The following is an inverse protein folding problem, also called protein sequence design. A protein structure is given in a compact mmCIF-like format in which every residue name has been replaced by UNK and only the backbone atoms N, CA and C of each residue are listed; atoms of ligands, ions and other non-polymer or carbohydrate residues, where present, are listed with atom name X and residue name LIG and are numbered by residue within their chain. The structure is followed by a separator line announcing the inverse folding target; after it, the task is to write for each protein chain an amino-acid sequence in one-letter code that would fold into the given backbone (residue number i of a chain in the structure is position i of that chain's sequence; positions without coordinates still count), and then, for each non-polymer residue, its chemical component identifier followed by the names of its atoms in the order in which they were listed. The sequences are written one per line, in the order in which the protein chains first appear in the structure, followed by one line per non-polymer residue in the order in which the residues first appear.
data_IF_493700050274
#
_entry.id   IF_493700050274
#
_cell.length_a   1.000
_cell.length_b   1.000
_cell.length_c   1.000
_cell.angle_alpha   90.00
_cell.angle_beta   90.00
_cell.angle_gamma   90.00
#
_symmetry.space_group_name_H-M   'P 1'
#
loop_
_entity.id
_entity.type
_entity.pdbx_description
1 polymer ?
#
# COMPACT_ATOMS: atom_id res chain seq x y z
N UNK A 1 1.56 -22.30 -2.38
CA UNK A 1 0.15 -22.58 -0.75
C UNK A 1 -0.50 -21.79 -0.69
N UNK A 2 -0.92 -20.41 -1.70
CA UNK A 2 -1.54 -19.50 -2.00
C UNK A 2 -2.60 -19.92 -3.30
N UNK A 3 -1.80 -20.33 -4.48
CA UNK A 3 -2.44 -19.82 -5.95
C UNK A 3 -3.97 -20.17 -5.84
N UNK A 4 -4.45 -20.69 -5.15
CA UNK A 4 -6.03 -20.97 -5.23
C UNK A 4 -6.72 -19.70 -4.83
N UNK A 5 -6.07 -19.25 -3.81
CA UNK A 5 -6.36 -18.00 -2.91
C UNK A 5 -6.36 -16.78 -3.95
N UNK A 6 -5.67 -16.45 -5.04
CA UNK A 6 -5.78 -15.09 -6.18
C UNK A 6 -6.22 -15.77 -7.21
N UNK A 7 -7.07 -16.78 -7.62
CA UNK A 7 -7.92 -17.07 -8.70
C UNK A 7 -9.18 -16.70 -8.81
N UNK A 8 -9.21 -15.18 -8.26
CA UNK A 8 -10.39 -13.94 -7.94
C UNK A 8 -11.67 -14.46 -9.50
N UNK A 9 -12.56 -14.29 -9.08
CA UNK A 9 -13.95 -14.32 -10.29
C UNK A 9 -13.55 -12.71 -10.73
N UNK A 10 -13.53 -12.18 -10.14
CA UNK A 10 -13.60 -10.85 -10.50
C UNK A 10 -12.20 -10.62 -12.19
N UNK A 11 -11.20 -11.06 -11.87
CA UNK A 11 -10.43 -10.76 -13.33
C UNK A 11 -10.87 -11.33 -14.00
N UNK A 12 -10.94 -12.75 -14.14
CA UNK A 12 -11.43 -13.45 -14.85
C UNK A 12 -12.71 -12.17 -15.77
N UNK A 13 -13.80 -12.14 -15.03
CA UNK A 13 -15.02 -11.43 -15.46
C UNK A 13 -14.32 -9.94 -15.81
N UNK A 14 -13.41 -9.53 -15.72
CA UNK A 14 -13.17 -7.81 -15.84
C UNK A 14 -11.74 -7.98 -16.82
N UNK A 15 -11.68 -8.98 -17.73
CA UNK A 15 -10.18 -9.22 -18.51
C UNK A 15 -8.97 -9.18 -18.25
N UNK A 16 -8.88 -9.59 -16.86
CA UNK A 16 -7.47 -9.12 -16.49
C UNK A 16 -6.69 -11.08 -16.80
N UNK A 17 -5.38 -11.09 -16.76
CA UNK A 17 -4.57 -12.19 -17.38
C UNK A 17 -3.62 -12.87 -16.08
N UNK A 18 -3.52 -13.38 -15.66
CA UNK A 18 -2.66 -14.06 -14.86
C UNK A 18 -1.27 -14.32 -15.23
N UNK A 19 0.15 -13.73 -14.84
CA UNK A 19 1.20 -13.52 -15.50
C UNK A 19 2.11 -13.85 -14.35
N UNK A 20 3.43 -14.34 -15.08
CA UNK A 20 4.66 -14.79 -14.13
C UNK A 20 5.46 -13.48 -14.29
N UNK A 21 5.94 -12.94 -13.67
CA UNK A 21 7.07 -11.92 -13.85
C UNK A 21 8.90 -12.97 -14.56
N UNK A 22 9.34 -12.18 -15.01
CA UNK A 22 10.68 -13.41 -15.42
C UNK A 22 11.73 -12.39 -15.07
N UNK A 23 11.66 -11.37 -13.82
CA UNK A 23 12.73 -10.87 -13.00
C UNK A 23 12.20 -11.46 -11.45
N UNK A 24 11.42 -11.38 -11.16
CA UNK A 24 10.73 -11.51 -9.67
C UNK A 24 10.44 -13.03 -9.18
N UNK A 25 10.01 -13.70 -10.16
CA UNK A 25 9.33 -14.82 -10.54
C UNK A 25 7.92 -15.11 -9.90
N UNK A 26 7.38 -13.71 -9.92
CA UNK A 26 6.04 -13.52 -8.91
C UNK A 26 4.94 -13.43 -9.84
N UNK A 27 3.89 -13.85 -9.41
CA UNK A 27 2.75 -13.79 -10.16
C UNK A 27 2.24 -12.68 -10.34
N UNK A 28 1.39 -12.23 -11.25
CA UNK A 28 0.51 -10.67 -11.07
C UNK A 28 -0.63 -10.98 -12.83
N UNK A 29 -1.32 -9.94 -12.11
CA UNK A 29 -3.12 -9.76 -12.62
C UNK A 29 -2.44 -8.42 -13.40
N UNK A 30 -2.98 -8.80 -14.76
CA UNK A 30 -3.03 -7.46 -15.72
C UNK A 30 -3.98 -7.35 -17.00
N UNK A 31 -4.36 -6.40 -17.30
CA UNK A 31 -5.18 -6.20 -18.07
C UNK A 31 -4.33 -6.04 -19.84
N UNK A 32 -3.48 -5.70 -18.97
CA UNK A 32 -2.62 -5.52 -20.39
C UNK A 32 -1.59 -6.73 -21.14
N UNK A 33 -2.38 -6.73 -22.52
CA UNK A 33 -1.81 -8.07 -22.72
C UNK A 33 -0.03 -8.17 -23.24
N UNK A 34 0.41 -6.61 -23.47
CA UNK A 34 1.87 -7.08 -23.84
C UNK A 34 2.88 -6.75 -22.46
N UNK A 35 1.94 -6.27 -21.21
CA UNK A 35 2.89 -6.27 -19.66
C UNK A 35 3.68 -7.80 -19.75
N UNK A 36 4.98 -7.56 -19.43
CA UNK A 36 5.92 -8.52 -19.02
C UNK A 36 5.96 -8.66 -17.49
N UNK A 37 6.12 -7.84 -17.13
CA UNK A 37 6.52 -7.89 -15.80
C UNK A 37 5.67 -7.06 -14.88
N UNK A 38 5.71 -7.12 -12.97
CA UNK A 38 4.69 -6.89 -12.41
C UNK A 38 4.41 -5.67 -12.10
N UNK A 39 4.85 -4.85 -12.51
CA UNK A 39 4.50 -3.13 -12.51
C UNK A 39 5.07 -2.84 -11.25
N UNK A 40 6.01 -3.71 -10.56
CA UNK A 40 6.52 -2.89 -9.00
C UNK A 40 8.06 -3.15 -9.03
N UNK A 41 8.83 -1.95 -8.25
CA UNK A 41 9.69 -1.75 -8.20
C UNK A 41 10.73 -3.14 -7.40
N UNK A 42 11.66 -3.48 -7.76
CA UNK A 42 12.90 -3.11 -8.98
C UNK A 42 12.32 -3.44 -10.20
N UNK A 43 11.44 -4.26 -10.24
CA UNK A 43 11.31 -5.04 -11.59
C UNK A 43 11.38 -4.00 -12.71
N UNK A 44 10.59 -2.90 -12.32
CA UNK A 44 10.02 -2.23 -13.51
C UNK A 44 10.05 -0.81 -12.57
N UNK A 45 10.56 0.34 -12.77
CA UNK A 45 10.90 1.63 -12.48
C UNK A 45 9.85 2.55 -12.78
N UNK A 46 10.27 3.71 -12.12
CA UNK A 46 8.91 4.96 -11.63
C UNK A 46 8.58 5.65 -13.10
N UNK A 47 7.43 5.03 -13.48
CA UNK A 47 7.57 6.04 -15.02
C UNK A 47 6.43 6.92 -14.76
N UNK A 48 5.93 7.07 -13.48
CA UNK A 48 4.90 8.56 -13.28
C UNK A 48 5.72 9.68 -12.88
N UNK A 49 7.00 9.69 -12.43
CA UNK A 49 8.22 10.68 -12.52
C UNK A 49 7.80 11.85 -13.41
N UNK A 50 7.38 12.65 -13.63
CA UNK A 50 7.16 13.92 -14.43
C UNK A 50 6.02 13.59 -15.51
N UNK A 51 5.63 12.61 -15.28
CA UNK A 51 4.62 12.43 -16.42
C UNK A 51 3.21 11.71 -15.03
N UNK A 52 2.40 12.52 -14.24
CA UNK A 52 1.84 11.90 -13.40
C UNK A 52 0.63 10.37 -13.61
N UNK A 53 0.58 9.47 -13.09
CA UNK A 53 -0.35 8.58 -13.18
C UNK A 53 -2.16 8.56 -13.44
N UNK A 54 -2.25 9.60 -12.46
CA UNK A 54 -3.52 10.77 -12.20
C UNK A 54 -4.00 11.08 -12.93
N UNK A 55 -4.97 11.65 -14.07
CA UNK A 55 -5.63 12.89 -14.69
C UNK A 55 -5.48 14.12 -14.21
N UNK A 56 -6.03 13.99 -12.37
CA UNK A 56 -5.89 14.79 -11.69
C UNK A 56 -4.53 14.94 -10.29
N UNK A 57 -4.48 16.50 -10.11
CA UNK A 57 -3.59 16.25 -8.84
C UNK A 57 -4.04 16.44 -7.77
N UNK A 58 -3.96 15.47 -6.70
CA UNK A 58 -4.28 15.60 -5.11
C UNK A 58 -3.55 16.47 -4.38
N UNK A 59 -4.02 17.12 -3.39
CA UNK A 59 -2.61 17.59 -1.90
C UNK A 59 -3.67 16.61 -1.08
N UNK A 60 -2.82 16.30 0.22
CA UNK A 60 -3.03 15.25 1.35
C UNK A 60 -4.20 15.66 1.78
N UNK A 61 -4.95 16.32 1.88
CA UNK A 61 -6.49 17.01 2.80
C UNK A 61 -7.32 16.41 1.23
N UNK A 62 -6.87 16.56 0.25
CA UNK A 62 -8.11 16.73 -1.29
C UNK A 62 -8.10 14.75 -1.55
N UNK A 63 -6.92 14.21 -1.35
CA UNK A 63 -6.74 12.89 -1.66
C UNK A 63 -7.46 11.99 -0.42
N UNK A 64 -7.25 12.43 1.11
CA UNK A 64 -7.79 11.65 1.97
C UNK A 64 -9.10 12.17 2.10
N UNK A 65 -9.36 13.34 1.78
CA UNK A 65 -10.99 13.11 1.52
C UNK A 65 -11.79 12.43 0.54
N UNK A 66 -11.30 12.39 -0.97
CA UNK A 66 -11.77 11.49 -2.20
C UNK A 66 -11.76 10.55 -1.76
N UNK A 67 -11.10 9.63 -0.99
CA UNK A 67 -10.66 8.23 -0.69
C UNK A 67 -11.77 7.71 0.49
N UNK A 68 -11.92 8.98 1.81
CA UNK A 68 -13.25 8.50 2.63
C UNK A 68 -14.34 8.66 2.56
N UNK A 69 -14.52 9.61 1.45
CA UNK A 69 -15.93 10.14 0.87
C UNK A 69 -16.43 9.23 -0.41
N UNK A 70 -15.43 8.25 -0.84
CA UNK A 70 -15.96 7.32 -1.67
C UNK A 70 -16.54 5.55 -1.23
N UNK A 71 -15.38 5.98 -0.34
CA UNK A 71 -15.97 4.62 1.21
C UNK A 71 -17.05 4.72 2.00
N UNK A 72 -17.59 6.12 2.73
CA UNK A 72 -19.05 6.83 2.81
C UNK A 72 -19.97 6.01 1.81
N UNK A 73 -19.94 6.48 0.25
CA UNK A 73 -20.92 6.63 -0.62
C UNK A 73 -20.96 5.08 -0.92
N UNK A 74 -20.45 4.20 -0.93
CA UNK A 74 -20.31 2.67 -0.93
C UNK A 74 -20.44 2.02 0.51
N UNK A 75 -21.24 2.80 1.62
CA UNK A 75 -22.10 1.87 2.27
C UNK A 75 -20.89 1.56 3.89
N UNK A 76 -19.69 2.10 3.55
CA UNK A 76 -18.56 2.20 4.63
C UNK A 76 -18.35 2.63 5.54
N UNK A 77 -18.99 3.10 7.00
CA UNK A 77 -18.78 4.04 7.87
C UNK A 77 -17.42 4.54 8.07
N UNK A 78 -17.33 6.34 8.30
CA UNK A 78 -15.79 6.36 8.64
C UNK A 78 -15.91 6.59 10.15
N UNK A 79 -14.51 6.18 10.41
CA UNK A 79 -14.26 6.38 11.69
C UNK A 79 -12.63 7.49 11.82
N UNK A 80 -12.54 7.65 13.12
CA UNK A 80 -11.54 8.86 13.19
C UNK A 80 -10.31 8.06 13.51
N UNK A 81 -9.21 8.25 13.42
CA UNK A 81 -7.67 8.11 12.91
C UNK A 81 -7.69 7.68 14.91
N UNK A 82 -6.76 6.57 15.26
CA UNK A 82 -6.03 6.12 16.37
C UNK A 82 -5.10 7.26 16.43
N UNK A 83 -4.29 7.19 18.04
CA UNK A 83 -3.15 7.83 18.16
C UNK A 83 -2.01 6.84 17.84
N UNK A 84 -1.25 7.60 16.84
CA UNK A 84 0.14 6.27 16.83
C UNK A 84 0.97 5.55 17.62
N UNK A 85 0.78 5.80 18.80
CA UNK A 85 1.29 4.99 20.50
C UNK A 85 -0.09 3.67 20.97
N UNK A 86 -0.03 2.63 20.87
CA UNK A 86 -0.35 1.66 20.45
C UNK A 86 -1.09 1.64 21.93
N UNK A 87 -2.06 2.07 22.66
CA UNK A 87 -2.30 2.15 24.06
C UNK A 87 -3.42 1.19 24.67
N UNK A 88 -4.12 0.25 23.26
CA UNK A 88 -5.15 -0.55 23.67
C UNK A 88 -4.16 -1.99 23.75
N UNK A 89 -2.95 -2.32 23.46
CA UNK A 89 -2.51 -3.82 22.81
C UNK A 89 -1.10 -3.36 23.56
N UNK A 90 -0.37 -4.43 24.22
CA UNK A 90 0.87 -4.80 24.92
C UNK A 90 2.32 -5.73 24.12
N UNK A 91 1.72 -6.04 22.88
CA UNK A 91 3.04 -6.74 21.84
C UNK A 91 3.32 -5.73 20.91
N UNK A 92 3.02 -4.21 20.52
CA UNK A 92 3.50 -3.84 19.93
C UNK A 92 3.25 -2.60 20.59
N UNK A 93 4.62 -1.28 20.10
CA UNK A 93 4.30 0.03 21.04
C UNK A 93 3.59 1.19 19.89
N UNK A 94 3.97 0.46 18.65
CA UNK A 94 3.68 2.14 17.65
C UNK A 94 2.76 1.57 16.99
N UNK A 95 1.84 2.41 16.18
CA UNK A 95 0.71 1.78 15.17
C UNK A 95 1.27 1.72 14.14
N UNK A 96 1.15 0.41 13.69
CA UNK A 96 2.05 -0.07 12.13
C UNK A 96 1.62 0.23 10.74
N UNK A 97 0.30 -0.30 10.90
CA UNK A 97 -1.13 -0.49 10.07
C UNK A 97 -2.38 -0.03 10.61
N UNK A 98 -3.09 0.21 9.50
CA UNK A 98 -4.04 0.63 10.36
C UNK A 98 -5.30 -0.67 10.70
N UNK A 99 -5.15 -1.67 10.52
CA UNK A 99 -5.07 -3.14 10.97
C UNK A 99 -4.88 -3.42 12.43
N UNK A 100 -3.75 -2.50 13.06
CA UNK A 100 -3.23 -2.95 14.04
C UNK A 100 -4.40 -1.82 15.15
N UNK A 101 -4.80 -1.01 14.76
CA UNK A 101 -6.00 -0.53 15.47
C UNK A 101 -7.23 -1.53 16.55
N UNK A 102 -7.64 -2.78 15.69
CA UNK A 102 -8.32 -3.59 15.48
C UNK A 102 -8.42 -4.93 16.29
N UNK A 103 -6.65 -4.63 15.96
CA UNK A 103 -5.47 -6.05 16.67
C UNK A 103 -5.50 -6.38 18.18
N UNK A 104 -5.29 -7.39 19.11
CA UNK A 104 -5.79 -8.53 18.91
C UNK A 104 -7.34 -8.66 18.59
N UNK A 105 -8.27 -7.78 19.98
CA UNK A 105 -9.16 -7.92 20.19
C UNK A 105 -10.78 -8.27 19.30
N UNK A 106 -10.92 -7.36 18.24
CA UNK A 106 -11.52 -7.54 17.32
C UNK A 106 -11.13 -8.40 16.23
N UNK A 107 -9.96 -8.51 15.71
CA UNK A 107 -9.50 -9.43 14.78
C UNK A 107 -9.64 -11.16 15.53
N UNK A 108 -9.79 -10.83 16.60
CA UNK A 108 -10.11 -12.64 17.23
C UNK A 108 -11.64 -13.09 17.38
N UNK A 109 -12.17 -11.84 17.52
CA UNK A 109 -13.83 -11.86 17.26
C UNK A 109 -14.26 -11.12 19.16
N UNK A 110 -12.97 -11.24 19.59
CA UNK A 110 -14.22 -11.18 21.49
C UNK A 110 -14.50 -10.00 21.41
N UNK A 111 -14.40 -8.54 20.49
CA UNK A 111 -15.26 -7.58 20.40
C UNK A 111 -15.47 -7.18 19.00
N UNK A 112 -16.42 -6.56 18.81
CA UNK A 112 -17.03 -5.94 18.11
C UNK A 112 -16.26 -4.68 16.90
N UNK A 113 -16.29 -4.76 16.29
CA UNK A 113 -15.61 -3.24 15.44
C UNK A 113 -16.25 -2.07 15.19
N UNK A 114 -15.74 -1.05 15.58
CA UNK A 114 -16.50 0.13 15.85
C UNK A 114 -18.01 0.39 14.53
N UNK A 115 -17.67 0.16 13.78
CA UNK A 115 -18.22 -0.05 12.50
C UNK A 115 -17.98 -1.54 11.54
N UNK A 116 -19.15 -2.16 10.39
CA UNK A 116 -18.53 -3.19 9.74
C UNK A 116 -19.33 -2.64 8.39
N UNK A 117 -18.92 -2.39 7.71
CA UNK A 117 -17.86 -2.29 7.10
C UNK A 117 -16.90 -1.00 7.40
N UNK A 118 -16.34 -0.90 7.49
CA UNK A 118 -15.35 0.51 8.09
C UNK A 118 -14.43 1.05 7.15
N UNK A 119 -14.08 2.48 7.13
CA UNK A 119 -13.24 3.40 6.07
C UNK A 119 -12.29 4.31 7.34
N UNK A 120 -10.94 4.46 7.23
CA UNK A 120 -10.39 5.26 8.11
C UNK A 120 -9.34 5.62 7.36
N UNK A 121 -8.68 6.41 7.75
CA UNK A 121 -7.27 7.39 7.20
C UNK A 121 -6.03 7.66 9.03
N UNK A 122 -5.56 6.24 9.07
CA UNK A 122 -4.46 5.73 10.05
C UNK A 122 -3.37 6.59 9.57
N UNK A 123 -3.29 7.18 10.79
CA UNK A 123 -1.61 7.43 10.72
C UNK A 123 -0.78 6.59 11.07
N UNK A 124 0.82 6.03 10.84
CA UNK A 124 1.27 4.72 11.00
C UNK A 124 2.52 5.31 11.15
N UNK A 125 3.15 4.35 11.96
CA UNK A 125 5.02 4.26 12.44
C UNK A 125 5.50 3.19 11.93
N UNK A 126 6.53 3.30 11.04
CA UNK A 126 7.65 2.12 10.73
C UNK A 126 8.93 2.61 10.78
N UNK A 127 9.59 2.08 11.70
CA UNK A 127 11.31 1.95 11.85
C UNK A 127 12.00 0.87 11.08
N UNK A 128 11.39 0.03 10.87
CA UNK A 128 12.08 -1.08 9.72
C UNK A 128 12.55 -0.24 9.16
N UNK A 129 11.73 0.62 8.34
CA UNK A 129 12.54 0.74 6.91
C UNK A 129 12.91 2.42 7.00
N UNK A 130 13.69 2.75 8.20
CA UNK A 130 14.49 3.82 8.15
C UNK A 130 15.60 4.35 7.17
N UNK A 131 16.38 2.79 7.86
CA UNK A 131 17.93 2.88 6.74
C UNK A 131 17.44 3.47 5.19
N UNK A 132 15.75 3.27 5.08
CA UNK A 132 15.79 3.60 3.45
C UNK A 132 15.52 4.71 3.22
N UNK A 133 14.98 5.73 4.20
CA UNK A 133 14.42 7.09 4.43
C UNK A 133 15.35 8.19 3.82
N UNK A 134 14.90 8.62 2.97
CA UNK A 134 15.92 9.78 2.24
C UNK A 134 16.59 9.34 1.18
N UNK A 135 16.56 7.97 1.26
CA UNK A 135 17.31 7.38 0.29
C UNK A 135 16.59 6.92 -1.45
N UNK A 136 15.46 6.24 -1.10
CA UNK A 136 14.41 5.49 -1.86
C UNK A 136 14.00 6.61 -2.72
N UNK A 137 13.75 7.89 -1.99
CA UNK A 137 12.66 8.71 -2.42
C UNK A 137 11.21 8.57 -2.24
N UNK A 138 10.66 7.38 -2.07
CA UNK A 138 9.62 6.64 -1.18
C UNK A 138 9.28 6.31 0.32
N UNK A 139 9.78 6.08 0.83
CA UNK A 139 9.86 5.60 1.94
C UNK A 139 9.86 6.55 3.16
N UNK A 140 8.95 6.13 4.28
CA UNK A 140 8.58 7.57 5.38
C UNK A 140 8.84 6.75 6.25
N UNK A 141 8.91 7.27 7.27
CA UNK A 141 9.25 6.82 8.90
C UNK A 141 7.43 7.04 9.60
N UNK A 142 6.83 7.47 8.97
CA UNK A 142 5.53 8.19 9.19
C UNK A 142 4.65 8.50 7.88
N UNK A 143 3.46 7.95 7.82
CA UNK A 143 2.47 8.06 7.18
C UNK A 143 1.40 7.51 6.97
N UNK A 144 0.50 8.12 6.33
CA UNK A 144 -1.10 7.57 6.78
C UNK A 144 -1.67 6.56 6.00
N UNK A 145 -2.26 5.68 6.91
CA UNK A 145 -2.52 4.55 5.85
C UNK A 145 -3.93 4.70 5.87
N UNK A 146 -4.86 4.85 4.67
CA UNK A 146 -6.03 4.90 4.27
C UNK A 146 -6.24 3.64 4.25
N UNK A 147 -7.55 2.88 4.44
CA UNK A 147 -7.84 1.59 4.55
C UNK A 147 -9.54 1.24 4.68
N UNK A 148 -10.03 0.44 4.08
CA UNK A 148 -11.60 0.01 4.71
C UNK A 148 -11.22 -1.39 5.07
N UNK A 149 -12.18 -1.91 5.97
CA UNK A 149 -12.03 -3.00 6.34
C UNK A 149 -13.73 -4.09 6.86
N UNK A 150 -13.45 -5.04 6.27
CA UNK A 150 -14.86 -5.72 6.71
C UNK A 150 -14.23 -6.97 7.43
N UNK A 151 -15.42 -6.96 8.91
CA UNK A 151 -14.89 -8.23 9.88
C UNK A 151 -15.82 -9.39 9.55
N UNK A 152 -15.64 -10.02 8.73
CA UNK A 152 -16.57 -11.40 8.69
C UNK A 152 -16.76 -12.66 9.58
N UNK A 153 -17.54 -13.45 9.85
CA UNK A 153 -17.27 -14.85 10.24
C UNK A 153 -18.44 -15.65 9.94
N UNK A 154 -18.22 -17.13 9.99
CA UNK A 154 -18.87 -18.02 9.70
C UNK A 154 -20.43 -17.61 9.62
N UNK A 155 -21.30 -16.59 9.84
CA UNK A 155 -22.89 -16.66 9.88
C UNK A 155 -22.90 -15.34 9.26
N UNK A 156 -22.21 -14.11 8.96
CA UNK A 156 -21.76 -12.85 8.43
C UNK A 156 -20.63 -12.44 8.11
N UNK A 157 -20.89 -12.86 6.54
CA UNK A 157 -20.48 -12.25 5.68
C UNK A 157 -20.61 -10.73 4.64
N UNK A 158 -20.01 -9.87 5.16
CA UNK A 158 -20.18 -8.32 4.24
C UNK A 158 -19.90 -8.01 3.26
N UNK A 159 -18.59 -8.39 2.85
CA UNK A 159 -18.18 -9.12 1.38
C UNK A 159 -16.23 -9.43 1.42
N UNK A 160 -15.74 -10.06 0.57
CA UNK A 160 -14.69 -10.72 0.75
C UNK A 160 -13.96 -10.12 -0.62
N UNK A 161 -13.28 -10.62 -0.97
CA UNK A 161 -12.20 -10.92 -2.21
C UNK A 161 -12.33 -10.34 -3.78
N UNK A 162 -13.44 -10.51 -4.01
CA UNK A 162 -13.91 -10.31 -5.70
C UNK A 162 -14.13 -8.95 -5.22
N UNK A 163 -15.05 -8.39 -3.99
CA UNK A 163 -15.79 -6.63 -4.22
C UNK A 163 -14.29 -6.24 -3.29
N UNK A 164 -13.56 -6.59 -2.85
CA UNK A 164 -12.48 -5.86 -2.29
C UNK A 164 -11.31 -5.20 -3.09
N UNK A 165 -11.57 -5.88 -4.52
CA UNK A 165 -10.90 -5.47 -5.61
C UNK A 165 -11.33 -4.80 -6.51
N UNK A 166 -12.65 -5.19 -6.55
CA UNK A 166 -13.43 -4.49 -7.56
C UNK A 166 -13.54 -3.00 -6.65
N UNK A 167 -13.60 -2.83 -5.62
CA UNK A 167 -13.65 -1.82 -4.49
C UNK A 167 -12.42 -0.42 -5.04
N UNK A 168 -11.37 -1.45 -5.28
CA UNK A 168 -10.26 -0.61 -5.39
C UNK A 168 -9.90 -0.33 -7.21
N UNK A 169 -10.34 -1.04 -8.24
CA UNK A 169 -10.43 -0.41 -9.26
C UNK A 169 -11.30 0.64 -9.45
N UNK A 170 -12.61 0.58 -8.62
CA UNK A 170 -13.86 1.81 -8.75
C UNK A 170 -13.14 3.13 -8.18
N UNK A 171 -12.20 2.77 -6.95
CA UNK A 171 -11.50 4.17 -6.33
C UNK A 171 -10.29 4.64 -7.41
N UNK A 172 -9.61 3.67 -8.07
CA UNK A 172 -8.70 4.43 -9.09
C UNK A 172 -8.88 4.75 -10.24
N UNK A 173 -10.78 4.06 -10.54
CA UNK A 173 -10.93 5.48 -11.94
C UNK A 173 -11.95 6.47 -11.55
N UNK A 174 -12.37 6.54 -10.30
CA UNK A 174 -12.25 7.68 -10.19
C UNK A 174 -11.99 8.67 -9.37
N UNK A 175 -10.58 8.33 -9.15
CA UNK A 175 -9.68 9.20 -8.75
C UNK A 175 -8.66 9.83 -10.13
N UNK A 176 -9.42 8.96 -11.34
CA UNK A 176 -9.04 9.36 -12.52
C UNK A 176 -7.58 8.60 -13.01
N UNK A 177 -7.37 7.52 -12.23
CA UNK A 177 -6.03 7.02 -13.35
C UNK A 177 -6.07 6.77 -14.85
N UNK A 178 -4.85 7.19 -15.29
CA UNK A 178 -4.82 6.73 -16.82
C UNK A 178 -3.68 5.82 -17.28
N UNK A 179 -2.87 5.27 -15.99
CA UNK A 179 -2.16 4.47 -16.27
C UNK A 179 -2.79 2.58 -16.10
N UNK A 180 -2.01 2.04 -16.69
CA UNK A 180 -2.13 0.15 -16.04
C UNK A 180 -2.33 -0.04 -14.99
N UNK A 181 -3.16 -0.33 -14.14
CA UNK A 181 -2.92 -1.14 -12.70
C UNK A 181 -2.31 -2.94 -12.88
N UNK A 182 -1.73 -3.21 -11.75
CA UNK A 182 -1.39 -4.57 -12.05
C UNK A 182 -1.29 -4.72 -10.68
N UNK A 183 -1.47 -6.35 -10.41
CA UNK A 183 -2.08 -7.17 -8.83
C UNK A 183 -1.30 -8.01 -8.97
N UNK A 184 -0.10 -7.70 -7.52
CA UNK A 184 0.72 -8.63 -8.01
C UNK A 184 0.36 -9.55 -6.42
N UNK A 185 0.58 -10.84 -6.45
CA UNK A 185 0.46 -11.70 -5.45
C UNK A 185 1.66 -11.93 -4.46
N UNK A 186 1.40 -11.67 -3.25
CA UNK A 186 2.54 -11.80 -2.17
C UNK A 186 1.69 -12.35 -1.01
N UNK A 187 2.64 -13.05 -0.13
CA UNK A 187 1.86 -13.56 1.49
C UNK A 187 1.70 -12.18 2.26
N UNK A 188 0.79 -12.06 2.82
CA UNK A 188 1.41 -10.91 4.27
C UNK A 188 1.14 -11.24 5.89
N UNK A 189 1.96 -10.94 6.36
CA UNK A 189 1.75 -11.20 8.05
C UNK A 189 2.54 -10.12 8.66
N UNK A 190 1.82 -9.72 9.89
CA UNK A 190 2.03 -8.73 10.69
C UNK A 190 1.21 -8.59 11.69
N UNK A 191 1.53 -8.61 13.11
CA UNK A 191 0.65 -8.03 14.38
C UNK A 191 -0.04 -9.00 14.85
N UNK A 192 0.65 -10.48 14.80
CA UNK A 192 0.34 -11.89 15.19
C UNK A 192 -0.82 -12.35 14.20
N UNK A 193 -1.28 -11.92 13.17
CA UNK A 193 -2.37 -12.20 11.87
C UNK A 193 -1.38 -12.12 10.67
N UNK A 194 -2.00 -13.05 9.65
CA UNK A 194 -1.65 -12.84 8.24
C UNK A 194 -2.57 -13.73 7.07
N UNK A 195 -1.97 -13.20 5.70
CA UNK A 195 -2.68 -13.78 4.96
C UNK A 195 -2.55 -13.79 3.37
N UNK A 196 -3.28 -13.96 2.65
CA UNK A 196 -2.45 -14.11 0.94
C UNK A 196 -2.85 -12.07 0.64
N UNK A 197 -2.44 -11.93 -0.10
CA UNK A 197 -2.41 -10.63 -0.76
C UNK A 197 -2.71 -9.95 -1.79
N UNK A 198 -2.94 -9.24 -2.53
CA UNK A 198 -2.46 -8.28 -3.94
C UNK A 198 -1.58 -7.21 -3.45
N UNK A 199 -0.88 -6.81 -3.91
CA UNK A 199 -0.28 -5.69 -3.91
C UNK A 199 -0.64 -4.65 -5.12
N UNK A 200 -1.39 -3.41 -5.69
CA UNK A 200 -1.48 -3.15 -6.17
C UNK A 200 -0.52 -2.01 -6.73
N UNK A 201 -0.21 -2.36 -8.31
CA UNK A 201 0.85 -1.54 -8.67
C UNK A 201 0.57 -0.22 -9.95
N UNK A 202 1.16 0.64 -9.68
CA UNK A 202 0.96 1.37 -10.82
C UNK A 202 2.19 2.17 -11.43
N UNK A 203 2.89 2.08 -12.71
CA UNK A 203 3.60 2.79 -12.51
C UNK A 203 5.04 2.37 -12.12
N UNK A 204 5.34 1.31 -11.45
CA UNK A 204 6.25 1.30 -10.72
C UNK A 204 6.29 1.25 -9.39
N UNK A 205 5.30 1.76 -8.76
CA UNK A 205 5.21 1.93 -7.45
C UNK A 205 3.79 1.14 -6.67
N UNK A 206 4.04 0.36 -6.04
CA UNK A 206 2.90 -0.11 -5.43
C UNK A 206 2.35 0.86 -4.78
N UNK A 207 0.96 0.78 -4.70
CA UNK A 207 0.32 1.84 -4.20
C UNK A 207 -0.76 2.23 -2.93
N UNK A 208 -1.44 0.55 -3.04
CA UNK A 208 -2.16 -0.44 -1.76
C UNK A 208 -1.50 -1.82 -1.65
N UNK A 209 -1.75 -2.24 -0.87
CA UNK A 209 -1.87 -3.74 -0.11
C UNK A 209 -3.62 -4.45 -0.06
N UNK A 210 -4.18 -5.03 -0.48
CA UNK A 210 -5.17 -5.71 -0.11
C UNK A 210 -4.83 -6.99 0.29
N UNK A 211 -4.94 -7.64 1.97
CA UNK A 211 -4.94 -8.44 2.07
C UNK A 211 -5.92 -9.00 2.94
N UNK A 212 -6.56 -10.55 2.57
CA UNK A 212 -7.28 -11.14 2.91
C UNK A 212 -6.76 -12.17 4.50
N UNK A 213 -7.00 -11.74 5.43
CA UNK A 213 -6.39 -12.34 6.50
C UNK A 213 -7.87 -13.42 6.84
N UNK A 214 -6.97 -14.38 6.91
CA UNK A 214 -7.75 -15.83 7.63
C UNK A 214 -6.32 -16.48 8.24
N UNK A 215 -5.22 -16.41 8.51
CA UNK A 215 -4.30 -16.91 9.18
C UNK A 215 -3.95 -16.03 10.61
N UNK A 216 -3.65 -16.48 11.81
CA UNK A 216 -3.35 -16.39 12.89
C UNK A 216 -1.86 -17.01 13.33
N UNK A 217 -1.16 -16.22 14.03
CA UNK A 217 0.09 -16.62 14.61
C UNK A 217 -0.45 -17.65 15.64
N UNK A 218 0.42 -18.98 15.90
CA UNK A 218 0.14 -19.97 16.35
C UNK A 218 1.54 -20.89 16.48
N UNK A 219 1.61 -21.25 17.88
CA UNK A 219 2.55 -22.25 17.65
C UNK A 219 2.58 -23.71 17.67
N UNK A 220 0.96 -24.18 17.59
CA UNK A 220 0.77 -25.64 16.52
C UNK A 220 0.44 -25.23 15.33
N UNK A 221 0.28 -24.14 14.44
CA UNK A 221 0.03 -23.49 13.52
C UNK A 221 0.70 -24.40 11.83
N UNK A 222 0.29 -24.95 10.95
CA UNK A 222 0.38 -25.70 9.85
C UNK A 222 1.07 -24.79 9.10
N UNK A 223 0.74 -23.84 8.89
CA UNK A 223 1.77 -22.82 7.49
C UNK A 223 2.85 -21.91 8.31
N UNK A 224 3.66 -21.62 7.52
CA UNK A 224 4.58 -21.28 7.73
C UNK A 224 4.94 -19.78 6.92
N UNK A 225 5.32 -18.42 7.53
CA UNK A 225 5.05 -17.19 6.56
C UNK A 225 6.09 -16.50 7.33
N UNK A 226 7.22 -16.20 6.38
CA UNK A 226 8.46 -15.43 7.49
C UNK A 226 8.87 -16.06 8.38
N UNK A 227 9.02 -17.31 8.34
CA UNK A 227 9.32 -17.70 9.99
C UNK A 227 8.75 -17.89 10.90
N UNK A 228 7.55 -17.56 10.64
CA UNK A 228 6.87 -17.71 12.12
C UNK A 228 5.31 -18.76 11.53
N UNK A 229 5.24 -19.50 12.61
CA UNK A 229 3.59 -20.36 12.21
C UNK A 229 2.58 -19.66 12.62
N UNK A 230 1.01 -20.41 11.56
CA UNK A 230 0.05 -19.93 11.77
C UNK A 230 -0.99 -20.84 11.49
N UNK A 231 -2.07 -20.60 12.24
CA UNK A 231 -3.22 -21.64 11.97
C UNK A 231 -3.98 -20.86 11.79
N UNK A 232 -5.10 -21.29 10.63
CA UNK A 232 -6.63 -20.57 10.25
C UNK A 232 -7.36 -20.39 11.60
N UNK A 233 -8.19 -19.20 11.01
CA UNK A 233 -8.77 -18.34 11.93
C UNK A 233 -10.17 -18.63 11.82
N UNK A 234 -11.24 -18.92 12.45
CA UNK A 234 -12.97 -19.35 12.56
C UNK A 234 -13.22 -18.24 11.51
N UNK A 235 -13.04 -16.72 11.71
CA UNK A 235 -13.57 -15.73 11.23
C UNK A 235 -12.27 -15.30 10.18
N UNK A 236 -12.60 -14.14 9.35
CA UNK A 236 -11.70 -13.96 8.46
C UNK A 236 -11.79 -12.65 7.89
N UNK A 237 -11.30 -11.21 7.43
CA UNK A 237 -11.21 -9.69 7.50
C UNK A 237 -10.29 -9.66 6.53
N UNK A 238 -11.38 -8.45 5.41
CA UNK A 238 -10.55 -7.77 5.17
C UNK A 238 -9.94 -6.36 5.47
N UNK A 239 -8.45 -6.95 5.36
CA UNK A 239 -6.92 -5.69 5.33
C UNK A 239 -6.34 -4.85 4.41
N UNK A 240 -7.02 -3.98 4.18
CA UNK A 240 -6.66 -3.22 3.04
C UNK A 240 -5.61 -1.98 3.69
N UNK A 241 -4.51 -1.50 2.83
CA UNK A 241 -3.57 0.00 2.66
C UNK A 241 -3.65 0.75 2.32
N UNK A 242 -3.85 1.84 1.89
CA UNK A 242 -3.38 2.47 0.29
C UNK A 242 -3.06 3.91 1.30
N UNK A 243 -1.68 3.71 0.78
CA UNK A 243 -0.31 4.80 0.94
C UNK A 243 -1.08 6.29 0.88
N UNK A 244 -1.36 7.50 1.70
CA UNK A 244 -1.78 8.19 1.46
C UNK A 244 -0.83 9.40 0.12
N UNK A 245 0.51 9.30 1.03
CA UNK A 245 1.67 10.01 0.54
C UNK A 245 2.07 9.31 -1.31
N UNK A 246 1.92 8.62 -1.21
CA UNK A 246 2.09 7.38 -2.55
C UNK A 246 1.10 7.98 -3.66
N UNK A 247 -0.37 7.58 -2.99
CA UNK A 247 -1.21 8.21 -4.37
C UNK A 247 -1.36 9.69 -4.12
N UNK A 248 -0.71 11.19 -3.41
CA UNK A 248 -0.56 12.27 -3.77
C UNK A 248 0.44 12.18 -4.48
N UNK A 249 1.61 11.66 -4.14
CA UNK A 249 2.92 12.17 -5.01
C UNK A 249 2.69 11.25 -6.42
N UNK A 250 1.93 10.10 -7.04
CA UNK A 250 1.91 9.58 -7.66
C UNK A 250 0.90 10.33 -8.90
N UNK A 251 -0.20 11.18 -8.12
CA UNK A 251 -0.79 12.20 -8.54
C UNK A 251 -0.41 13.78 -8.83
N UNK A 252 0.77 14.09 -8.40
CA UNK A 252 1.74 15.16 -8.47
C UNK A 252 2.57 14.87 -9.73
N UNK A 253 3.33 13.55 -9.77
CA UNK A 253 4.42 13.05 -10.49
C UNK A 253 5.70 13.75 -9.98
N UNK A 254 6.20 14.14 -8.90
CA UNK A 254 7.19 14.66 -8.49
C UNK A 254 8.56 14.17 -8.50
N UNK A 255 9.68 14.53 -8.30
CA UNK A 255 10.89 13.62 -8.32
C UNK A 255 10.80 12.48 -6.74
N UNK A 256 10.20 13.15 -5.64
CA UNK A 256 10.33 12.25 -4.39
C UNK A 256 8.81 12.43 -4.04
N UNK A 257 8.45 11.30 -2.78
CA UNK A 257 7.04 11.29 -2.49
C UNK A 257 7.58 12.88 -1.07
N UNK A 258 8.90 13.05 -0.81
CA UNK A 258 8.80 14.42 -0.03
C UNK A 258 8.59 15.56 -0.64
N UNK A 259 9.03 15.89 -1.93
CA UNK A 259 8.66 16.80 -3.03
C UNK A 259 7.00 17.14 -2.88
N UNK A 260 6.23 16.10 -3.32
CA UNK A 260 4.91 16.01 -3.42
C UNK A 260 4.31 16.13 -2.03
N UNK A 261 4.83 15.75 -0.54
CA UNK A 261 3.64 16.36 0.35
C UNK A 261 4.58 17.24 1.91
N UNK A 262 5.32 17.89 1.39
CA UNK A 262 5.96 18.74 2.28
C UNK A 262 7.00 19.79 1.45
N UNK A 263 6.70 20.00 0.14
CA UNK A 263 7.10 21.00 -0.44
C UNK A 263 8.35 22.24 0.40
N UNK A 264 7.39 22.99 1.16
CA UNK A 264 7.66 23.98 1.51
C UNK A 264 9.19 23.21 2.65
N UNK A 265 8.88 22.74 3.13
CA UNK A 265 9.55 22.02 4.36
C UNK A 265 11.11 21.64 3.77
N UNK A 266 10.61 20.81 2.72
CA UNK A 266 12.26 20.69 1.70
C UNK A 266 12.73 22.08 1.64
N UNK A 267 12.01 22.88 0.86
CA UNK A 267 12.99 24.34 0.23
C UNK A 267 13.54 25.11 1.16
N UNK A 268 12.84 24.84 2.55
CA UNK A 268 13.39 25.43 3.95
C UNK A 268 14.61 24.92 4.36
N UNK A 269 14.47 23.85 3.88
CA UNK A 269 15.63 23.08 4.93
C UNK A 269 17.20 22.85 3.99
N UNK A 270 16.50 22.72 2.56
CA UNK A 270 17.58 23.01 1.43
C UNK A 270 17.94 24.08 1.72
N UNK A 271 17.18 25.23 1.86
CA UNK A 271 17.66 26.57 1.99
C UNK A 271 18.77 27.19 2.62
N UNK A 272 18.49 26.84 4.24
CA UNK A 272 19.31 26.78 5.31
C UNK A 272 20.00 26.02 5.35
N UNK A 273 20.46 24.84 4.77
CA UNK A 273 21.48 23.83 4.24
C UNK A 273 22.75 25.07 2.81
N UNK A 274 21.94 26.05 2.38
CA UNK A 274 22.53 26.57 1.42
C UNK A 274 22.93 25.33 0.28
N UNK A 275 22.36 24.50 0.28
CA UNK A 275 22.15 23.56 -1.03
C UNK A 275 20.96 24.06 -1.91
N UNK A 276 21.02 24.38 -3.27
CA UNK A 276 20.30 24.66 -4.18
C UNK A 276 19.29 23.19 -4.40
N UNK A 277 17.51 23.49 -4.18
CA UNK A 277 16.38 22.96 -4.68
C UNK A 277 15.74 23.46 -5.55
N UNK A 278 15.83 23.59 -6.67
CA UNK A 278 14.63 24.19 -7.64
C UNK A 278 14.44 23.46 -8.53
N UNK A 279 13.53 22.59 -8.40
CA UNK A 279 12.42 22.18 -8.83
C UNK A 279 11.75 22.71 -10.15
N UNK A 280 11.68 24.50 -10.22
CA UNK A 280 12.01 25.05 -11.88
C UNK A 280 13.07 25.09 -12.84
N UNK A 281 14.10 24.88 -12.47
CA UNK A 281 14.82 24.19 -13.33
C UNK A 281 14.98 23.18 -13.92
N UNK A 282 14.66 23.25 -15.22
CA UNK A 282 14.56 22.13 -16.06
C UNK A 282 15.86 20.97 -15.66
N UNK A 283 16.94 21.51 -16.03
CA UNK A 283 17.99 20.52 -15.88
C UNK A 283 18.35 19.68 -14.42
N UNK A 284 17.90 20.43 -13.49
CA UNK A 284 18.03 19.90 -12.00
C UNK A 284 17.03 19.05 -12.38
N UNK A 285 16.09 19.55 -12.40
CA UNK A 285 14.56 18.75 -11.84
C UNK A 285 14.91 17.07 -12.52
N UNK A 286 15.04 17.06 -13.96
CA UNK A 286 15.89 16.23 -14.82
C UNK A 286 16.55 14.83 -13.76
N UNK A 287 17.44 15.86 -13.70
CA UNK A 287 18.92 14.76 -12.89
C UNK A 287 17.90 14.34 -11.66
N UNK A 288 17.56 14.57 -10.93
CA UNK A 288 16.93 14.84 -9.39
C UNK A 288 15.69 13.35 -10.01
N UNK A 289 14.92 13.67 -11.23
CA UNK A 289 14.14 12.73 -11.25
C UNK A 289 14.98 11.24 -11.69
N UNK A 290 15.72 11.25 -12.41
CA UNK A 290 16.59 10.34 -12.94
C UNK A 290 17.02 9.66 -11.75
N UNK A 291 17.88 10.25 -10.82
CA UNK A 291 17.91 10.06 -9.66
C UNK A 291 16.96 9.06 -8.83
N UNK A 292 16.21 9.52 -8.46
CA UNK A 292 14.56 9.08 -8.00
C UNK A 292 13.91 7.66 -8.61
N UNK A 293 14.17 7.83 -10.30
CA UNK A 293 13.88 6.29 -10.65
C UNK A 293 14.73 5.67 -10.85
N UNK A 294 15.92 5.52 -10.28
CA UNK A 294 17.04 4.67 -10.45
C UNK A 294 16.92 4.19 -8.47
N UNK A 295 16.63 5.51 -7.74
CA UNK A 295 16.86 5.23 -6.06
C UNK A 295 15.86 4.22 -6.03
N UNK A 296 14.61 3.86 -7.06
CA UNK A 296 13.38 3.10 -6.87
C UNK A 296 14.14 1.83 -6.88
N UNK A 297 15.07 1.29 -7.33
CA UNK A 297 15.17 -0.11 -8.39
C UNK A 297 16.56 -0.70 -7.01
N UNK A 298 16.76 0.17 -6.20
CA UNK A 298 17.74 -0.33 -4.92
C UNK A 298 17.29 -0.70 -3.76
N UNK A 299 17.51 -2.01 -2.89
CA UNK A 299 17.11 -2.15 -1.72
C UNK A 299 18.64 -1.33 -1.00
N UNK A 300 18.40 -0.69 -0.56
CA UNK A 300 19.65 -0.07 -0.05
C UNK A 300 19.62 -0.59 1.85
N UNK A 301 19.33 -1.54 1.83
CA UNK A 301 19.12 -2.05 3.23
C UNK A 301 20.50 -3.13 2.90
N UNK A 302 20.86 -3.32 1.81
CA UNK A 302 21.83 -4.01 1.37
C UNK A 302 23.29 -3.25 0.82
N UNK A 303 24.32 -3.41 2.17
CA UNK A 303 25.55 -2.48 1.61
C UNK A 303 26.34 -2.19 0.31
N UNK A 304 25.67 -3.08 -0.23
CA UNK A 304 26.46 -4.04 -1.83
C UNK A 304 25.99 -3.30 -3.00
N UNK A 305 24.77 -2.79 -2.93
CA UNK A 305 23.94 -2.43 -3.98
C UNK A 305 24.45 -0.95 -5.02
N UNK A 306 25.17 -0.22 -4.36
CA UNK A 306 25.43 1.48 -4.72
C UNK A 306 26.80 1.16 -5.37
N UNK A 307 27.55 0.46 -5.42
CA UNK A 307 28.96 0.49 -6.33
C UNK A 307 29.34 -0.76 -7.90
N UNK A 308 27.92 -1.03 -8.35
CA UNK A 308 27.76 -1.94 -9.39
C UNK A 308 26.75 -1.00 -10.32
#
# INVERSE_FOLDING_TARGET
MFEQEYQLSYFRENGFTRKQCPKCGGYFWTQNEEQKTCGDAPCDGYTFIGNPAFSKKYDLSTMREAFLSFFEANGHTRVDRYPVIARWRDDIYLTIASIADFQPFVTSGITPPPANPLCISQPCIRLDDLDSVGRSGRHLTNFEMMAHHAFNNSDHEIYWKDETVEYCDKLLAELGLIQDVTYKEEPWSGGGNAGPCLEVTVAGLELATLVFMNLRESDDGNLTIKGKRYAEMDNYIVDTGYGLERFVWASKGSPTVYDAIFPDTVNTVMEHAGIEHSLHDPEYAKVLAQNARLSGLFDLSTVTDLER
#
